data_IF_510935117774
#
_entry.id   IF_510935117774
#
_cell.length_a   1.000
_cell.length_b   1.000
_cell.length_c   1.000
_cell.angle_alpha   90.00
_cell.angle_beta   90.00
_cell.angle_gamma   90.00
#
_symmetry.space_group_name_H-M   'P 1'
#
loop_
_entity.id
_entity.type
_entity.pdbx_description
1 polymer ?
#
# COMPACT_ATOMS: atom_id res chain seq x y z
N UNK A 1 55.56 -1.84 16.34
CA UNK A 1 55.23 -1.47 14.96
C UNK A 1 53.72 -2.36 14.64
N UNK A 2 54.08 -3.81 14.48
CA UNK A 2 53.87 -4.93 13.79
C UNK A 2 51.83 -5.37 13.98
N UNK A 3 51.81 -4.76 15.40
CA UNK A 3 50.87 -5.24 15.56
C UNK A 3 49.52 -4.18 15.26
N UNK A 4 49.75 -2.49 15.03
CA UNK A 4 49.23 -1.37 14.65
C UNK A 4 49.21 -1.84 13.17
N UNK A 5 49.64 -2.08 12.63
CA UNK A 5 49.81 -2.59 11.09
C UNK A 5 48.21 -3.24 10.77
N UNK A 6 48.16 -4.09 11.53
CA UNK A 6 47.23 -5.66 11.85
C UNK A 6 45.65 -4.81 11.92
N UNK A 7 45.65 -3.99 12.98
CA UNK A 7 44.43 -3.14 13.54
C UNK A 7 44.16 -2.37 12.72
N UNK A 8 45.08 -1.17 11.62
CA UNK A 8 44.70 0.09 11.30
C UNK A 8 44.28 -0.84 9.59
N UNK A 9 44.57 -2.31 8.99
CA UNK A 9 44.17 -2.80 8.47
C UNK A 9 42.94 -3.46 8.41
N UNK A 10 42.24 -4.42 9.79
CA UNK A 10 41.00 -4.29 9.54
C UNK A 10 40.08 -4.02 9.85
N UNK A 11 40.52 -2.20 10.72
CA UNK A 11 39.49 -1.24 10.39
C UNK A 11 39.24 -0.75 9.07
N UNK A 12 40.05 -0.74 8.20
CA UNK A 12 40.23 -0.27 6.84
C UNK A 12 38.79 -1.40 6.01
N UNK A 13 39.49 -2.52 6.34
CA UNK A 13 38.07 -3.64 5.47
C UNK A 13 36.79 -3.26 6.45
N UNK A 14 36.97 -3.07 7.82
CA UNK A 14 35.71 -3.10 8.30
C UNK A 14 35.06 -1.82 7.72
N UNK A 15 35.84 -0.60 7.58
CA UNK A 15 34.95 0.47 7.15
C UNK A 15 34.60 0.76 5.58
N UNK A 16 35.68 -0.23 4.74
CA UNK A 16 35.08 -0.46 3.13
C UNK A 16 33.72 -1.40 3.08
N UNK A 17 33.79 -1.87 3.92
CA UNK A 17 32.44 -3.68 3.95
C UNK A 17 31.23 -2.85 4.32
N UNK A 18 31.53 -1.74 5.86
CA UNK A 18 30.11 -0.81 6.22
C UNK A 18 29.87 0.04 4.88
N UNK A 19 30.77 0.60 3.95
CA UNK A 19 30.60 1.67 3.22
C UNK A 19 29.58 1.28 2.13
N UNK A 20 30.18 -0.35 1.27
CA UNK A 20 30.04 -0.90 0.52
C UNK A 20 28.58 -1.34 0.59
N UNK A 21 27.95 -1.14 2.00
CA UNK A 21 26.44 -2.18 1.97
C UNK A 21 25.64 -0.92 1.76
N UNK A 22 26.04 0.26 1.80
CA UNK A 22 25.33 1.57 1.64
C UNK A 22 25.16 1.74 -0.02
N UNK A 23 25.70 1.09 -0.66
CA UNK A 23 25.35 1.27 -1.89
C UNK A 23 24.85 0.26 -3.13
N UNK A 24 23.98 -0.40 -2.26
CA UNK A 24 23.53 -1.95 -2.82
C UNK A 24 21.67 -1.29 -2.40
N UNK A 25 21.35 -0.09 -2.76
CA UNK A 25 20.06 0.24 -2.60
C UNK A 25 19.92 -0.62 -3.91
N UNK A 26 19.77 -1.31 -4.38
CA UNK A 26 18.64 -1.79 -5.50
C UNK A 26 17.64 -1.54 -5.75
N UNK A 27 16.83 -0.33 -5.92
CA UNK A 27 15.53 -0.40 -6.42
C UNK A 27 14.82 -1.74 -6.59
N UNK A 28 14.45 -2.10 -5.76
CA UNK A 28 13.35 -3.60 -6.24
C UNK A 28 12.62 -3.47 -7.05
N UNK A 29 12.67 -4.35 -7.53
CA UNK A 29 11.76 -4.17 -8.92
C UNK A 29 10.25 -4.92 -7.82
N UNK A 30 9.02 -4.64 -8.14
CA UNK A 30 8.07 -5.07 -7.62
C UNK A 30 7.73 -6.44 -8.46
N UNK A 31 7.24 -7.44 -7.92
CA UNK A 31 7.22 -8.66 -8.90
C UNK A 31 5.48 -8.59 -9.16
N UNK A 32 4.68 -7.96 -10.13
CA UNK A 32 3.60 -8.60 -10.75
C UNK A 32 3.07 -10.02 -10.15
N UNK A 33 2.14 -10.09 -9.69
CA UNK A 33 1.38 -11.29 -9.03
C UNK A 33 0.97 -12.50 -10.79
N UNK A 34 1.51 -13.33 -10.25
CA UNK A 34 1.37 -14.56 -11.25
C UNK A 34 1.73 -16.30 -10.78
N UNK A 35 0.43 -17.03 -11.53
CA UNK A 35 -0.35 -17.98 -11.46
C UNK A 35 0.81 -18.93 -10.86
N UNK A 36 2.02 -19.35 -11.80
CA UNK A 36 2.58 -20.35 -11.70
C UNK A 36 3.79 -20.30 -10.46
N UNK A 37 4.22 -19.00 -10.16
CA UNK A 37 4.60 -18.96 -8.73
C UNK A 37 4.15 -18.54 -7.64
N UNK A 38 2.67 -19.03 -7.92
CA UNK A 38 2.02 -19.24 -6.49
C UNK A 38 2.43 -20.27 -5.44
N UNK A 39 2.83 -19.63 -3.69
CA UNK A 39 3.32 -20.69 -2.90
C UNK A 39 2.02 -22.19 -2.70
N UNK A 40 0.40 -21.53 -2.87
CA UNK A 40 -0.23 -22.87 -2.48
C UNK A 40 -1.50 -22.62 -3.46
N UNK A 41 -2.29 -23.63 -3.93
CA UNK A 41 -3.03 -23.44 -4.43
C UNK A 41 -4.71 -24.39 -3.93
N UNK A 42 -4.73 -24.69 -2.82
CA UNK A 42 -5.53 -25.59 -2.24
C UNK A 42 -6.13 -24.53 -1.54
N UNK A 43 -5.82 -22.93 -0.87
CA UNK A 43 -6.70 -22.20 0.03
C UNK A 43 -7.57 -21.36 -1.08
N UNK A 44 -8.96 -21.13 -0.28
CA UNK A 44 -9.68 -20.20 -1.06
C UNK A 44 -8.87 -19.01 -0.66
N UNK A 45 -8.80 -17.91 -1.31
CA UNK A 45 -7.89 -16.35 -1.43
C UNK A 45 -8.51 -15.61 -2.32
N UNK A 46 -8.65 -14.47 -1.80
CA UNK A 46 -8.96 -13.07 -3.03
C UNK A 46 -7.38 -12.49 -2.77
N UNK A 47 -6.49 -12.04 -3.73
CA UNK A 47 -5.25 -10.80 -3.37
C UNK A 47 -5.60 -10.09 -4.38
N UNK A 48 -5.30 -8.99 -4.35
CA UNK A 48 -4.92 -7.61 -4.87
C UNK A 48 -4.00 -6.91 -5.40
N UNK A 49 -3.67 -6.71 -6.21
CA UNK A 49 -2.29 -5.54 -6.51
C UNK A 49 -2.53 -4.34 -7.59
N UNK A 50 -2.39 -3.51 -7.18
CA UNK A 50 -2.26 -1.97 -8.30
C UNK A 50 -0.61 -1.50 -7.62
N UNK A 51 -0.43 -1.20 -8.64
CA UNK A 51 1.46 -0.59 -8.69
C UNK A 51 1.03 0.52 -9.88
N UNK A 52 1.23 1.55 -9.33
CA UNK A 52 1.31 2.86 -10.37
C UNK A 52 3.17 3.78 -9.88
N UNK A 53 3.73 3.07 -11.00
CA UNK A 53 5.34 3.59 -10.83
C UNK A 53 5.92 3.95 -12.46
N UNK A 54 6.08 5.54 -12.18
CA UNK A 54 7.13 5.62 -13.31
C UNK A 54 8.83 5.57 -12.95
N UNK A 55 8.82 4.35 -13.52
CA UNK A 55 10.30 4.37 -13.23
C UNK A 55 11.45 4.28 -14.22
N UNK A 56 11.04 5.57 -14.86
CA UNK A 56 12.36 6.36 -15.49
C UNK A 56 11.74 5.35 -17.15
N UNK A 57 12.61 5.55 -18.20
CA UNK A 57 12.52 5.26 -19.68
C UNK A 57 12.59 3.80 -20.30
N UNK A 58 12.79 3.16 -19.12
CA UNK A 58 12.43 1.42 -19.57
C UNK A 58 11.52 0.66 -18.42
N UNK A 59 10.69 1.07 -17.72
CA UNK A 59 9.57 0.81 -17.09
C UNK A 59 8.64 1.60 -16.64
N UNK A 60 7.51 1.45 -17.07
CA UNK A 60 5.85 2.26 -16.91
C UNK A 60 5.83 0.35 -15.91
N UNK A 61 5.09 0.46 -14.80
CA UNK A 61 4.30 -0.58 -14.51
C UNK A 61 3.43 -0.41 -13.86
N UNK A 62 2.60 0.08 -14.67
CA UNK A 62 1.01 0.76 -14.84
C UNK A 62 0.23 -0.45 -14.64
N UNK A 63 0.09 -1.72 -13.62
CA UNK A 63 -0.83 -2.30 -13.69
C UNK A 63 -1.81 -2.60 -12.05
N UNK A 64 -3.07 -3.14 -12.80
CA UNK A 64 -4.12 -3.45 -11.54
C UNK A 64 -4.09 -5.20 -11.94
N UNK A 65 -4.11 -5.98 -10.55
CA UNK A 65 -3.86 -7.37 -10.78
C UNK A 65 -5.27 -7.63 -9.69
N UNK A 66 -6.24 -8.55 -10.23
CA UNK A 66 -6.69 -9.17 -9.01
C UNK A 66 -6.99 -10.88 -8.83
N UNK A 67 -6.87 -11.51 -8.23
CA UNK A 67 -6.46 -12.84 -8.49
C UNK A 67 -7.39 -13.48 -7.58
N UNK A 68 -8.39 -14.39 -8.07
CA UNK A 68 -9.30 -15.41 -6.94
C UNK A 68 -8.51 -16.81 -6.96
N UNK A 69 -8.81 -17.88 -5.93
CA UNK A 69 -7.95 -18.75 -5.70
C UNK A 69 -9.66 -19.57 -5.05
N UNK A 70 -10.04 -19.97 -5.40
CA UNK A 70 -11.85 -20.96 -5.05
C UNK A 70 -11.87 -22.59 -5.57
N UNK A 71 -11.78 -23.22 -4.69
CA UNK A 71 -11.91 -24.68 -5.13
C UNK A 71 -11.00 -25.21 -6.40
N UNK A 72 -9.18 -25.12 -5.80
CA UNK A 72 -8.48 -25.19 -6.47
C UNK A 72 -8.22 -24.68 -7.69
N UNK A 73 -9.60 -23.83 -8.28
CA UNK A 73 -8.95 -23.05 -9.19
C UNK A 73 -8.49 -21.42 -8.91
N UNK A 74 -7.37 -21.39 -9.69
CA UNK A 74 -7.00 -19.51 -9.91
C UNK A 74 -7.19 -18.80 -11.13
N UNK A 75 -8.12 -18.08 -10.91
CA UNK A 75 -8.45 -16.40 -11.79
C UNK A 75 -7.56 -15.68 -11.09
N UNK A 76 -6.93 -14.80 -12.73
CA UNK A 76 -6.28 -14.33 -12.29
C UNK A 76 -6.59 -12.69 -13.53
N UNK A 77 -7.07 -12.16 -13.18
CA UNK A 77 -7.78 -10.82 -14.31
C UNK A 77 -6.41 -9.07 -13.82
N UNK A 78 -5.96 -8.86 -14.85
CA UNK A 78 -5.29 -7.76 -15.05
C UNK A 78 -6.15 -6.41 -15.70
N UNK A 79 -5.47 -5.21 -15.49
CA UNK A 79 -6.03 -3.95 -16.26
C UNK A 79 -4.50 -3.45 -16.53
N UNK A 80 -4.09 -2.67 -17.50
CA UNK A 80 -3.30 -2.54 -17.82
C UNK A 80 -2.44 -3.66 -18.67
N UNK A 81 -2.70 -4.65 -18.93
CA UNK A 81 -1.56 -5.80 -19.32
C UNK A 81 -1.09 -5.50 -20.54
N UNK A 82 0.19 -5.22 -20.84
CA UNK A 82 0.75 -5.13 -22.31
C UNK A 82 1.61 -6.42 -22.54
N UNK A 83 1.39 -7.07 -23.12
CA UNK A 83 2.27 -8.30 -23.86
C UNK A 83 4.13 -7.77 -24.00
N UNK A 84 4.70 -8.30 -23.23
CA UNK A 84 6.21 -7.41 -23.57
C UNK A 84 6.66 -7.40 -25.27
N UNK A 85 6.11 -8.73 -25.74
CA UNK A 85 7.04 -8.59 -27.34
C UNK A 85 6.36 -7.71 -27.92
N UNK A 86 4.99 -6.82 -27.74
CA UNK A 86 4.62 -6.03 -28.39
C UNK A 86 5.22 -4.47 -27.93
N UNK A 87 6.06 -4.72 -26.62
CA UNK A 87 6.22 -3.15 -26.04
C UNK A 87 7.73 -3.46 -26.75
N UNK A 88 8.37 -4.38 -26.79
CA UNK A 88 9.77 -4.70 -27.40
C UNK A 88 9.77 -4.33 -29.11
N UNK A 89 8.63 -4.59 -30.07
CA UNK A 89 8.84 -4.59 -30.90
C UNK A 89 8.51 -2.92 -31.11
N UNK A 90 6.88 -2.36 -30.58
CA UNK A 90 6.77 -0.91 -30.79
C UNK A 90 8.23 -0.22 -30.51
N UNK A 91 8.66 -0.13 -29.26
CA UNK A 91 10.16 0.36 -29.13
C UNK A 91 10.98 -0.11 -29.66
N UNK A 92 11.50 -0.83 -30.53
CA UNK A 92 12.59 -1.54 -32.05
C UNK A 92 11.91 -0.63 -33.09
N UNK A 93 10.65 -0.36 -33.33
CA UNK A 93 10.09 0.35 -34.52
C UNK A 93 10.52 2.02 -33.90
N UNK A 94 10.17 2.46 -33.08
CA UNK A 94 10.24 3.69 -32.48
C UNK A 94 11.83 3.75 -32.44
N UNK A 95 12.70 3.10 -32.08
CA UNK A 95 13.96 4.06 -32.13
C UNK A 95 14.79 3.71 -33.66
N UNK A 96 14.42 3.04 -34.65
CA UNK A 96 14.78 3.02 -35.65
C UNK A 96 14.21 3.93 -36.18
N UNK A 97 13.02 4.68 -36.22
CA UNK A 97 12.48 6.32 -36.59
C UNK A 97 12.36 7.14 -35.96
N UNK A 98 13.43 7.34 -34.80
CA UNK A 98 14.10 8.37 -34.32
C UNK A 98 13.23 9.51 -34.04
N UNK A 99 11.87 9.15 -33.70
CA UNK A 99 11.01 9.51 -32.79
C UNK A 99 11.17 9.74 -31.29
N UNK A 100 10.99 11.32 -31.06
CA UNK A 100 11.06 11.44 -29.48
C UNK A 100 10.09 10.68 -28.63
N UNK A 101 10.74 9.64 -27.97
CA UNK A 101 10.20 8.86 -27.14
C UNK A 101 9.73 9.46 -25.69
N UNK A 102 8.48 9.49 -25.33
CA UNK A 102 8.13 9.93 -24.29
C UNK A 102 7.60 8.14 -23.47
N UNK A 103 7.58 8.30 -22.45
CA UNK A 103 7.60 6.48 -21.58
C UNK A 103 5.95 6.25 -21.97
N UNK A 104 4.97 6.97 -22.02
CA UNK A 104 3.66 6.85 -21.95
C UNK A 104 2.96 6.46 -23.33
N UNK A 105 3.77 6.58 -24.34
CA UNK A 105 3.60 6.03 -25.90
C UNK A 105 4.32 4.25 -26.22
N UNK A 106 5.11 3.80 -25.30
CA UNK A 106 5.63 2.47 -25.67
C UNK A 106 4.14 1.29 -24.92
N UNK A 107 3.45 1.81 -23.84
CA UNK A 107 2.17 1.24 -23.19
C UNK A 107 0.95 1.91 -23.81
N UNK A 108 0.77 0.51 -24.20
CA UNK A 108 -1.04 1.10 -24.79
C UNK A 108 -1.95 0.93 -24.00
N UNK A 109 -1.69 -0.22 -22.91
CA UNK A 109 -3.29 0.08 -21.86
C UNK A 109 -2.88 0.46 -20.81
N UNK A 110 -3.42 1.53 -20.56
CA UNK A 110 -3.59 1.87 -19.32
C UNK A 110 -4.92 1.53 -17.89
N UNK A 111 -4.38 1.22 -16.59
CA UNK A 111 -5.43 1.06 -16.13
C UNK A 111 -6.69 2.42 -16.26
N UNK A 112 -7.62 1.70 -15.61
CA UNK A 112 -9.61 2.71 -16.35
C UNK A 112 -10.08 1.55 -15.93
N UNK A 113 -10.26 0.81 -14.73
CA UNK A 113 -10.83 -0.04 -14.42
C UNK A 113 -11.71 -0.87 -14.94
N UNK A 114 -11.21 -1.41 -16.45
CA UNK A 114 -11.89 -2.62 -17.37
C UNK A 114 -10.49 -3.91 -17.65
N UNK A 115 -10.92 -4.84 -16.84
CA UNK A 115 -9.91 -6.17 -17.36
C UNK A 115 -9.47 -6.16 -18.63
N UNK A 116 -8.45 -6.19 -19.06
CA UNK A 116 -7.66 -6.44 -20.52
C UNK A 116 -7.30 -7.65 -20.47
N UNK A 117 -7.06 -8.94 -19.32
CA UNK A 117 -6.52 -9.93 -19.25
C UNK A 117 -7.27 -10.62 -18.40
N UNK A 118 -7.22 -11.91 -18.86
CA UNK A 118 -7.92 -13.30 -18.03
C UNK A 118 -6.94 -14.48 -18.01
N UNK A 119 -6.15 -15.05 -16.95
CA UNK A 119 -6.04 -15.94 -16.91
C UNK A 119 -6.19 -16.91 -15.69
N UNK A 120 -7.16 -18.53 -16.73
CA UNK A 120 -7.59 -19.30 -15.57
C UNK A 120 -6.89 -20.84 -15.07
N UNK A 121 -6.73 -21.44 -14.34
CA UNK A 121 -5.67 -22.65 -14.05
C UNK A 121 -6.39 -23.29 -12.74
N UNK A 122 -6.48 -24.30 -13.13
CA UNK A 122 -6.51 -25.34 -12.44
C UNK A 122 -4.96 -25.77 -11.76
N UNK A 123 -5.26 -25.64 -10.40
CA UNK A 123 -3.92 -25.37 -9.77
C UNK A 123 -2.47 -24.66 -10.57
N UNK A 124 -1.80 -25.61 -11.28
CA UNK A 124 -0.54 -25.45 -12.08
C UNK A 124 -0.56 -25.63 -13.50
N UNK A 125 -2.49 -26.18 -14.14
CA UNK A 125 -2.06 -26.04 -15.73
C UNK A 125 -3.55 -25.25 -15.95
N UNK A 126 -2.87 -24.51 -16.87
CA UNK A 126 -3.35 -23.96 -17.69
C UNK A 126 -4.74 -24.11 -17.92
N UNK A 127 -6.04 -23.44 -17.97
CA UNK A 127 -7.14 -24.14 -19.01
C UNK A 127 -7.73 -22.88 -19.68
N UNK A 128 -7.59 -21.37 -19.58
CA UNK A 128 -8.09 -20.56 -20.24
C UNK A 128 -6.73 -19.21 -20.33
N UNK A 129 -6.64 -18.71 -21.29
CA UNK A 129 -5.93 -17.30 -21.05
C UNK A 129 -6.36 -16.62 -22.25
N UNK A 130 -7.11 -15.35 -22.34
CA UNK A 130 -7.60 -14.06 -23.22
C UNK A 130 -7.31 -13.11 -22.84
N UNK A 131 -6.57 -12.20 -23.22
CA UNK A 131 -6.07 -10.73 -23.69
C UNK A 131 -6.51 -9.84 -24.52
N UNK A 132 -8.17 -9.97 -24.92
CA UNK A 132 -8.89 -9.12 -25.67
C UNK A 132 -9.77 -8.78 -24.79
N UNK A 133 -9.64 -7.57 -24.25
CA UNK A 133 -10.16 -6.53 -23.66
C UNK A 133 -11.54 -6.40 -23.94
N UNK A 134 -12.34 -6.47 -24.79
CA UNK A 134 -14.15 -6.24 -25.43
C UNK A 134 -14.40 -7.94 -24.54
N UNK A 135 -13.98 -9.08 -25.01
CA UNK A 135 -14.21 -9.81 -24.22
C UNK A 135 -14.35 -10.11 -22.60
N UNK A 136 -13.16 -10.14 -22.60
CA UNK A 136 -12.65 -9.77 -20.91
C UNK A 136 -13.89 -8.96 -20.44
N UNK A 137 -13.65 -7.55 -20.67
CA UNK A 137 -14.86 -6.44 -19.92
C UNK A 137 -16.41 -7.12 -20.13
N UNK A 138 -16.60 -7.31 -21.20
CA UNK A 138 -17.52 -7.70 -21.53
C UNK A 138 -18.00 -9.00 -20.32
N UNK A 139 -17.46 -9.96 -19.96
CA UNK A 139 -17.96 -11.32 -19.21
C UNK A 139 -17.73 -11.21 -17.97
N UNK A 140 -16.08 -10.67 -17.42
CA UNK A 140 -15.83 -10.14 -16.69
C UNK A 140 -15.49 -9.20 -15.86
N UNK A 141 -15.91 -8.13 -16.41
CA UNK A 141 -15.68 -6.57 -16.01
C UNK A 141 -16.66 -6.35 -14.49
N UNK A 142 -17.67 -6.86 -14.44
CA UNK A 142 -18.53 -6.18 -13.40
C UNK A 142 -18.26 -7.24 -12.30
N UNK A 143 -17.56 -8.75 -12.08
CA UNK A 143 -17.12 -9.48 -11.42
C UNK A 143 -15.96 -8.55 -10.86
N UNK A 144 -15.08 -8.39 -11.37
CA UNK A 144 -13.60 -7.53 -11.19
C UNK A 144 -14.12 -6.47 -10.67
N UNK A 145 -14.81 -5.81 -10.66
CA UNK A 145 -15.18 -4.47 -9.74
C UNK A 145 -15.64 -4.63 -8.46
N UNK A 146 -16.97 -5.46 -8.71
CA UNK A 146 -17.37 -6.05 -7.32
C UNK A 146 -16.36 -6.58 -6.19
N UNK A 147 -15.76 -7.74 -6.82
CA UNK A 147 -15.08 -8.38 -5.62
C UNK A 147 -13.89 -7.36 -5.39
N UNK A 148 -13.17 -6.46 -6.35
CA UNK A 148 -11.85 -5.65 -6.04
C UNK A 148 -12.45 -4.77 -4.88
N UNK A 149 -13.22 -3.95 -5.06
CA UNK A 149 -13.91 -2.92 -4.24
C UNK A 149 -14.96 -3.59 -2.90
N UNK A 150 -15.38 -4.30 -2.81
CA UNK A 150 -15.44 -5.00 -1.51
C UNK A 150 -14.17 -5.74 -0.87
N UNK A 151 -13.66 -5.87 -2.06
CA UNK A 151 -12.18 -6.86 -0.52
C UNK A 151 -11.26 -5.13 0.16
N UNK A 152 -10.63 -4.27 -0.56
CA UNK A 152 -10.90 -3.08 -0.35
C UNK A 152 -11.62 -2.38 0.70
N UNK A 153 -12.87 -2.31 0.64
CA UNK A 153 -13.86 -1.51 1.51
C UNK A 153 -13.92 -2.41 2.70
N UNK A 154 -13.90 -3.71 3.01
CA UNK A 154 -13.69 -4.88 3.98
C UNK A 154 -12.67 -4.57 4.55
N UNK A 155 -11.69 -4.48 4.01
CA UNK A 155 -10.10 -4.22 5.20
C UNK A 155 -9.53 -2.22 5.36
N UNK A 156 -10.36 -1.76 4.52
CA UNK A 156 -10.43 -0.29 4.95
C UNK A 156 -11.06 -0.19 6.79
N UNK A 157 -12.42 -0.73 6.12
CA UNK A 157 -13.23 -0.51 7.64
C UNK A 157 -12.55 -1.24 8.54
N UNK A 158 -12.20 -2.41 8.67
CA UNK A 158 -11.13 -3.43 9.83
C UNK A 158 -10.15 -2.53 10.31
N UNK A 159 -9.23 -1.63 9.23
CA UNK A 159 -8.05 -0.63 9.36
C UNK A 159 -8.60 0.49 10.28
N UNK A 160 -9.80 1.07 9.49
CA UNK A 160 -10.24 1.44 10.62
C UNK A 160 -10.70 1.84 12.11
N UNK A 161 -11.02 0.67 11.59
CA UNK A 161 -11.58 -0.26 13.45
C UNK A 161 -10.15 0.17 14.60
N UNK A 162 -9.33 -0.10 13.83
CA UNK A 162 -7.69 -0.11 14.55
C UNK A 162 -7.54 1.26 14.85
N UNK A 163 -8.23 1.94 13.81
CA UNK A 163 -7.35 3.21 14.24
C UNK A 163 -8.73 3.86 15.40
N UNK A 164 -9.51 3.66 15.30
CA UNK A 164 -10.32 4.07 16.04
C UNK A 164 -10.37 4.01 18.08
N UNK A 165 -9.57 2.63 17.86
CA UNK A 165 -9.15 1.55 19.04
C UNK A 165 -7.67 1.84 19.09
N UNK A 166 -6.83 3.12 18.84
CA UNK A 166 -5.42 3.61 18.90
C UNK A 166 -4.81 3.61 20.51
N UNK A 167 -5.12 2.97 21.28
CA UNK A 167 -4.84 3.09 22.76
C UNK A 167 -4.84 1.51 22.97
N UNK A 168 -5.88 0.52 22.57
CA UNK A 168 -5.41 -1.19 22.35
C UNK A 168 -4.89 -1.59 21.54
N UNK A 169 -4.90 -0.59 19.92
CA UNK A 169 -4.40 -1.22 18.69
C UNK A 169 -2.37 -1.08 18.62
N UNK A 170 -2.04 -1.61 18.20
CA UNK A 170 -0.34 -1.58 18.33
C UNK A 170 -0.02 -0.09 17.37
N UNK A 171 -1.09 0.79 16.98
CA UNK A 171 -1.15 1.72 16.12
C UNK A 171 -0.02 2.64 16.15
N UNK A 172 1.32 2.39 14.89
CA UNK A 172 2.38 3.58 14.94
C UNK A 172 2.17 4.55 14.15
N UNK A 173 1.71 5.37 14.09
CA UNK A 173 2.33 6.87 13.24
C UNK A 173 3.29 7.36 13.50
N UNK A 174 4.12 7.66 12.24
CA UNK A 174 5.53 8.64 11.84
C UNK A 174 5.10 9.29 10.58
N UNK A 175 5.36 10.98 11.27
CA UNK A 175 5.10 11.82 10.15
C UNK A 175 6.58 12.09 10.23
N UNK A 176 6.94 12.72 8.73
CA UNK A 176 8.36 13.66 8.46
C UNK A 176 7.68 14.52 7.61
N UNK A 177 9.13 15.61 7.77
CA UNK A 177 8.73 16.75 7.03
C UNK A 177 9.11 16.37 5.53
N UNK A 178 8.48 16.74 4.72
CA UNK A 178 8.57 16.78 2.99
C UNK A 178 9.90 17.36 2.70
N UNK A 179 10.84 17.25 2.52
CA UNK A 179 11.55 17.69 1.49
C UNK A 179 11.62 19.45 0.74
N UNK A 180 11.93 20.03 1.13
CA UNK A 180 11.98 21.23 0.02
C UNK A 180 12.74 21.82 -0.50
N UNK A 181 12.74 22.39 -1.40
CA UNK A 181 13.65 22.67 -2.41
C UNK A 181 14.31 23.54 -1.63
N UNK A 182 15.88 23.82 -1.98
CA UNK A 182 16.32 24.97 -1.51
C UNK A 182 15.67 26.97 -1.75
N UNK A 183 15.53 26.91 -2.94
CA UNK A 183 14.70 28.06 -3.52
C UNK A 183 13.39 28.12 -2.64
N UNK A 184 12.91 27.47 -2.36
CA UNK A 184 11.61 27.53 -1.31
C UNK A 184 11.51 28.68 -0.51
N UNK A 185 10.41 29.55 -1.06
CA UNK A 185 9.45 30.57 -0.33
C UNK A 185 9.36 30.68 1.34
N UNK A 186 9.48 31.35 1.88
CA UNK A 186 9.18 31.56 3.37
C UNK A 186 7.59 31.49 3.72
N UNK A 187 6.83 31.34 3.03
CA UNK A 187 5.33 30.93 3.12
C UNK A 187 5.36 29.12 2.75
N UNK A 188 6.11 28.75 1.55
CA UNK A 188 6.22 27.56 1.45
C UNK A 188 6.97 27.04 2.91
N UNK A 189 7.62 27.35 3.22
CA UNK A 189 8.39 26.53 4.31
C UNK A 189 7.77 26.89 6.28
N UNK A 190 6.67 28.24 5.75
CA UNK A 190 5.26 28.36 6.96
C UNK A 190 4.57 26.97 6.85
N UNK A 191 4.51 26.69 5.82
CA UNK A 191 3.06 25.58 5.37
C UNK A 191 4.04 24.49 4.97
N UNK A 192 4.70 23.98 5.89
CA UNK A 192 5.57 22.86 5.96
C UNK A 192 4.81 21.47 5.54
N UNK A 193 4.96 20.73 4.72
CA UNK A 193 4.17 19.29 4.55
C UNK A 193 4.86 18.33 4.90
N UNK A 194 3.86 17.29 5.39
CA UNK A 194 4.43 16.21 6.22
C UNK A 194 3.98 15.13 5.35
N UNK A 195 4.71 14.19 5.23
CA UNK A 195 4.63 12.85 4.78
C UNK A 195 4.17 11.85 6.12
N UNK A 196 2.66 11.35 5.51
CA UNK A 196 2.16 10.57 6.92
C UNK A 196 2.33 8.56 6.65
N UNK A 197 3.15 7.82 7.56
CA UNK A 197 2.99 6.57 7.29
C UNK A 197 2.16 6.13 8.96
N UNK A 198 1.27 5.25 8.40
CA UNK A 198 0.31 4.59 9.72
C UNK A 198 0.56 2.81 9.48
N UNK A 199 1.06 2.29 10.68
CA UNK A 199 0.64 1.06 10.68
C UNK A 199 -0.29 0.44 11.96
N UNK A 200 -0.81 -0.86 11.59
CA UNK A 200 -1.46 -1.20 12.51
C UNK A 200 -0.94 -3.24 12.69
N UNK A 201 -1.26 -3.66 13.65
CA UNK A 201 -1.68 -4.76 13.57
C UNK A 201 -2.78 -5.20 14.07
N UNK A 202 -3.26 -6.21 13.59
CA UNK A 202 -5.05 -7.00 14.06
C UNK A 202 -4.48 -8.21 14.82
N UNK A 203 -5.48 -8.21 15.78
CA UNK A 203 -5.61 -9.78 16.50
C UNK A 203 -5.27 -10.93 15.84
N UNK A 204 -5.69 -11.08 14.52
CA UNK A 204 -5.15 -12.16 13.41
C UNK A 204 -4.09 -12.03 13.11
N UNK A 205 -3.19 -11.31 13.25
CA UNK A 205 -1.61 -11.09 12.76
C UNK A 205 -1.63 -10.20 11.56
N UNK A 206 -2.60 -9.66 10.78
CA UNK A 206 -3.06 -9.01 9.65
C UNK A 206 -2.26 -7.83 10.06
N UNK A 207 -1.38 -7.19 9.32
CA UNK A 207 -0.05 -5.98 9.02
C UNK A 207 -1.12 -5.05 8.16
N UNK A 208 -1.37 -4.02 8.53
CA UNK A 208 -2.21 -3.01 7.66
C UNK A 208 -1.06 -1.89 7.94
N UNK A 209 -0.59 -1.52 6.66
CA UNK A 209 -0.10 0.00 6.78
C UNK A 209 -0.48 1.20 5.44
N UNK A 210 -0.50 2.56 5.80
CA UNK A 210 -1.08 3.30 4.57
C UNK A 210 0.15 4.35 4.60
N UNK A 211 0.07 4.84 3.59
CA UNK A 211 1.22 5.88 3.59
C UNK A 211 0.07 7.20 2.28
N UNK A 212 0.80 8.25 2.78
CA UNK A 212 0.69 9.81 2.08
C UNK A 212 2.10 10.27 2.21
N UNK A 213 2.48 10.43 1.18
CA UNK A 213 4.11 10.22 0.39
C UNK A 213 4.29 12.08 0.25
N UNK A 214 3.36 12.79 -0.23
CA UNK A 214 3.80 14.04 -0.36
C UNK A 214 3.01 14.82 0.26
N UNK A 215 1.93 14.88 1.27
CA UNK A 215 1.65 15.13 2.52
C UNK A 215 0.27 16.09 1.80
N UNK A 216 -0.32 15.59 0.84
CA UNK A 216 -1.49 16.23 0.76
C UNK A 216 -2.66 16.13 1.37
N UNK A 217 -2.77 15.05 1.76
CA UNK A 217 -3.61 14.39 2.71
C UNK A 217 -4.32 13.51 1.96
N UNK A 218 -4.24 13.09 0.64
CA UNK A 218 -4.29 11.59 0.29
C UNK A 218 -3.68 10.82 0.43
N UNK A 219 -4.32 9.26 0.53
CA UNK A 219 -3.03 8.13 0.69
C UNK A 219 -2.68 7.24 -0.52
N UNK A 220 -1.85 7.39 -1.20
CA UNK A 220 -1.36 6.80 -2.21
C UNK A 220 -1.30 5.35 -2.46
N UNK A 221 -0.84 4.94 -1.35
CA UNK A 221 0.32 3.48 -0.76
C UNK A 221 -0.58 2.97 0.37
N UNK A 222 -1.60 1.61 0.26
CA UNK A 222 -1.80 0.79 1.20
C UNK A 222 -1.76 -0.10 1.03
N UNK A 223 -1.18 -1.29 2.18
CA UNK A 223 -1.29 -2.83 1.87
C UNK A 223 -1.51 -3.49 3.25
N UNK A 224 -1.68 -4.69 2.96
CA UNK A 224 -1.98 -5.56 4.07
C UNK A 224 -1.72 -6.70 3.56
N UNK A 225 -0.91 -7.44 4.82
CA UNK A 225 0.01 -8.97 4.62
C UNK A 225 -0.28 -9.37 5.78
N UNK A 226 -0.67 -10.47 5.25
CA UNK A 226 -0.97 -11.79 6.26
C UNK A 226 0.19 -12.50 6.68
N UNK A 227 0.55 -12.81 7.73
CA UNK A 227 1.61 -13.86 7.99
C UNK A 227 1.25 -15.25 8.06
N UNK A 228 0.40 -15.99 6.61
CA UNK A 228 0.10 -17.27 6.34
C UNK A 228 0.65 -18.10 6.19
N UNK A 229 2.02 -17.04 5.69
CA UNK A 229 2.92 -18.56 4.54
C UNK A 229 2.89 -18.00 2.90
N UNK A 230 1.31 -17.35 2.65
CA UNK A 230 1.11 -17.40 1.59
C UNK A 230 1.98 -15.95 0.43
N UNK A 231 2.88 -16.65 -0.73
CA UNK A 231 3.02 -15.98 -1.32
C UNK A 231 2.97 -15.80 -2.92
N UNK A 232 3.33 -14.92 -4.14
CA UNK A 232 2.95 -15.68 -5.20
C UNK A 232 4.57 -15.25 -5.79
N UNK A 233 5.58 -15.55 -5.42
CA UNK A 233 7.08 -15.31 -5.67
C UNK A 233 8.13 -14.93 -4.52
N UNK A 234 9.19 -14.68 -5.10
CA UNK A 234 10.48 -14.15 -4.31
C UNK A 234 10.35 -12.77 -3.88
N UNK A 235 9.93 -12.15 -2.90
CA UNK A 235 9.85 -11.00 -2.59
C UNK A 235 8.63 -10.54 -3.12
N UNK A 236 7.56 -11.00 -2.89
CA UNK A 236 6.01 -10.70 -3.91
C UNK A 236 5.28 -9.38 -3.52
N UNK A 237 6.16 -9.27 -1.72
CA UNK A 237 5.43 -8.27 -0.97
C UNK A 237 4.38 -8.59 -0.23
N UNK A 238 3.25 -8.01 -0.14
CA UNK A 238 2.44 -8.02 0.72
C UNK A 238 1.13 -8.87 -0.19
N UNK A 239 0.70 -10.03 0.75
CA UNK A 239 -0.18 -11.00 0.61
C UNK A 239 -1.98 -10.92 -0.42
N UNK A 240 -2.03 -9.86 0.63
CA UNK A 240 -3.34 -9.65 0.54
C UNK A 240 -3.86 -8.30 -0.23
N UNK A 241 -3.64 -7.39 -0.15
CA UNK A 241 -3.85 -6.17 -0.83
C UNK A 241 -2.59 -4.94 -1.55
N UNK A 242 -2.15 -4.91 -1.61
CA UNK A 242 -0.72 -4.27 -2.17
C UNK A 242 -1.14 -3.06 -3.41
N UNK A 243 -0.96 -1.72 -2.86
CA UNK A 243 -1.79 -0.43 -3.52
C UNK A 243 -0.45 0.09 -3.44
N UNK A 244 0.04 0.52 -4.03
CA UNK A 244 1.80 1.67 -4.04
C UNK A 244 1.09 2.71 -5.87
N UNK A 245 1.50 3.80 -5.10
CA UNK A 245 1.46 5.05 -5.42
C UNK A 245 0.45 5.70 -6.15
N UNK A 246 -0.82 5.10 -5.61
CA UNK A 246 -2.47 5.31 -6.32
C UNK A 246 -2.68 7.03 -7.18
N UNK A 247 -3.08 6.94 -8.47
CA UNK A 247 -3.47 8.14 -8.61
C UNK A 247 -5.40 8.25 -9.46
N UNK A 248 -5.74 6.77 -9.52
CA UNK A 248 -7.19 7.20 -10.05
C UNK A 248 -8.09 7.28 -8.21
N UNK A 249 -8.99 8.19 -8.79
CA UNK A 249 -10.24 8.44 -8.04
C UNK A 249 -10.26 7.70 -7.66
N UNK A 250 -11.18 6.33 -8.56
CA UNK A 250 -12.42 5.41 -7.86
C UNK A 250 -11.73 4.85 -6.55
N UNK A 251 -10.13 4.44 -6.47
CA UNK A 251 -9.62 3.50 -5.41
C UNK A 251 -9.32 4.83 -4.41
N UNK A 252 -9.32 6.04 -4.70
CA UNK A 252 -8.55 7.12 -3.61
C UNK A 252 -10.12 7.39 -2.87
N UNK A 253 -11.23 7.44 -3.55
CA UNK A 253 -12.71 7.39 -2.41
C UNK A 253 -12.73 6.41 -1.40
N UNK A 254 -11.74 5.41 -1.96
CA UNK A 254 -11.83 4.33 -0.87
C UNK A 254 -11.02 4.13 0.01
N UNK A 255 -9.33 4.89 -0.33
CA UNK A 255 -8.58 5.09 0.72
C UNK A 255 -8.25 6.08 0.92
N UNK A 256 -8.33 6.56 0.39
CA UNK A 256 -7.70 8.33 0.53
C UNK A 256 -7.55 8.96 1.74
N UNK A 257 -8.66 8.84 2.89
CA UNK A 257 -8.86 9.75 4.19
C UNK A 257 -7.51 8.73 4.78
N UNK A 258 -7.08 7.49 4.76
CA UNK A 258 -6.52 6.49 6.02
C UNK A 258 -5.48 7.09 6.07
N UNK A 259 -4.28 8.20 5.64
CA UNK A 259 -3.08 8.15 5.74
C UNK A 259 -3.58 9.92 7.23
N UNK A 260 -4.42 10.79 6.53
CA UNK A 260 -4.91 11.59 7.28
C UNK A 260 -5.90 11.42 8.79
N UNK A 261 -6.77 9.90 8.59
CA UNK A 261 -7.72 10.11 9.59
C UNK A 261 -6.70 9.38 10.81
N UNK A 262 -6.10 9.12 9.92
CA UNK A 262 -4.72 7.98 11.52
C UNK A 262 -3.69 8.72 12.15
N UNK A 263 -3.89 10.61 11.74
CA UNK A 263 -3.41 11.04 12.43
C UNK A 263 -4.62 12.44 13.38
N UNK A 264 -5.38 12.57 12.33
CA UNK A 264 -6.66 13.66 13.05
C UNK A 264 -7.80 12.85 13.68
N UNK A 265 -8.23 11.67 13.30
CA UNK A 265 -8.94 10.98 13.83
C UNK A 265 -9.87 10.89 12.37
N UNK A 266 -10.89 9.90 12.15
CA UNK A 266 -12.54 10.10 11.46
C UNK A 266 -13.27 11.14 12.30
N UNK A 267 -14.17 11.57 11.60
CA UNK A 267 -15.85 12.31 11.24
C UNK A 267 -16.44 12.05 12.39
N UNK A 268 -16.47 10.50 12.74
CA UNK A 268 -17.03 9.38 13.57
C UNK A 268 -16.53 9.42 14.48
N UNK A 269 -15.21 8.96 14.99
CA UNK A 269 -14.62 9.26 16.09
C UNK A 269 -14.72 10.74 16.75
N UNK A 270 -14.87 12.09 16.19
CA UNK A 270 -15.43 13.16 16.97
C UNK A 270 -16.56 13.30 16.76
N UNK A 271 -17.47 12.77 16.51
CA UNK A 271 -19.11 12.30 16.71
C UNK A 271 -19.26 11.76 18.00
N UNK A 272 -18.45 10.19 17.86
CA UNK A 272 -18.24 9.71 19.48
C UNK A 272 -17.61 9.74 20.23
N UNK A 273 -16.59 11.04 20.07
CA UNK A 273 -16.13 11.63 21.37
C UNK A 273 -16.86 12.49 21.63
N UNK A 274 -17.84 13.23 21.40
CA UNK A 274 -18.90 14.05 21.68
C UNK A 274 -19.85 13.87 22.67
N UNK A 275 -20.49 12.57 22.01
CA UNK A 275 -21.54 11.95 22.86
C UNK A 275 -20.84 11.06 24.04
N UNK A 276 -19.62 10.90 24.33
CA UNK A 276 -18.87 9.94 25.51
C UNK A 276 -18.37 11.06 26.26
N UNK A 277 -18.20 12.12 25.96
CA UNK A 277 -17.44 13.12 26.84
C UNK A 277 -18.05 13.15 28.68
N UNK A 278 -17.27 12.89 29.08
CA UNK A 278 -17.89 13.51 30.72
C UNK A 278 -19.09 14.81 30.79
N UNK A 279 -20.11 14.26 31.26
CA UNK A 279 -21.19 15.44 31.29
C UNK A 279 -20.30 16.23 32.97
N UNK A 280 -20.84 17.28 33.23
CA UNK A 280 -20.72 17.67 34.10
C UNK A 280 -20.86 17.84 35.77
N UNK A 281 -22.24 16.82 35.53
CA UNK A 281 -22.23 16.40 36.81
C UNK A 281 -21.35 15.01 37.34
N UNK A 282 -21.71 13.84 36.03
CA UNK A 282 -20.46 13.18 36.81
C UNK A 282 -18.77 13.59 37.16
N UNK A 283 -18.41 15.11 36.38
CA UNK A 283 -17.07 15.26 36.93
C UNK A 283 -17.30 15.82 38.68
N UNK A 284 -18.30 16.50 38.58
CA UNK A 284 -18.73 17.51 40.12
C UNK A 284 -18.70 16.32 41.29
N UNK A 285 -19.64 14.75 41.11
CA UNK A 285 -20.04 13.95 42.08
C UNK A 285 -18.30 13.31 42.18
N UNK A 286 -17.47 13.14 41.07
CA UNK A 286 -15.81 12.95 41.14
C UNK A 286 -15.14 13.58 42.03
N UNK A 287 -14.91 14.92 41.60
CA UNK A 287 -14.45 15.35 42.64
C UNK A 287 -15.24 15.74 44.08
N UNK A 288 -16.01 15.39 44.27
CA UNK A 288 -16.68 15.77 46.02
C UNK A 288 -16.27 14.27 46.95
N UNK A 289 -16.08 13.57 45.68
CA UNK A 289 -15.13 11.64 46.00
C UNK A 289 -14.69 11.76 46.39
N UNK A 290 -13.31 12.74 45.81
CA UNK A 290 -11.99 13.16 45.54
C UNK A 290 -11.07 14.60 47.03
N UNK A 291 -12.67 14.44 47.41
CA UNK A 291 -12.61 15.83 47.99
C UNK A 291 -13.26 15.76 49.07
N UNK A 292 -13.73 15.00 50.10
CA UNK A 292 -15.27 15.17 50.70
C UNK A 292 -14.49 16.32 51.84
N UNK A 293 -15.27 16.83 52.33
CA UNK A 293 -15.41 17.57 53.03
C UNK A 293 -15.65 17.19 54.88
N UNK A 294 -14.29 17.45 55.48
CA UNK A 294 -14.18 17.16 56.71
C UNK A 294 -15.48 17.19 57.45
N UNK A 295 -16.17 16.13 58.21
CA UNK A 295 -17.17 16.46 59.02
C UNK A 295 -16.90 16.58 60.71
N UNK A 296 -16.50 18.37 60.93
CA UNK A 296 -16.08 17.97 61.47
C UNK A 296 -17.23 18.47 63.27
N UNK A 297 -18.18 18.31 62.76
CA UNK A 297 -19.11 18.49 64.03
C UNK A 297 -20.83 17.99 63.11
N UNK A 298 -21.46 16.81 63.78
CA UNK A 298 -22.66 16.46 63.43
C UNK A 298 -23.64 16.66 64.82
N UNK A 299 -24.52 17.77 64.81
CA UNK A 299 -25.12 17.33 66.16
C UNK A 299 -25.87 16.19 66.27
#
# INVERSE_FOLDING_TARGET
MKAHAKTVVIVIIAATFFLAFELLSKERVLEIINLEKLSHYDEDRVAYQRIEKHVGFFKDNSIEVLLVIKDKKAYLMMDGYDRMSDVKRKRYIKDVTREYISDEDLWVNKINGKPDFIKTAYRRSELMTNANEEFVTTNFGAFYRSVRDNLLVRHVEKFRHLMKNRGESQLQVTRKPVSLPIYASEEQRKNQKFSITARAKAMDETLYYCEDADGDGVTETFWVHRGDGFNWGYKSGPNVIFIYNNQEKEIETIIGKLANESVHGSVDEEKMLIQTFPKERDINDMIEWLAPMDKYFSD
#
